data_IF_817800533332
#
_entry.id   IF_817800533332
#
_cell.length_a   1.000
_cell.length_b   1.000
_cell.length_c   1.000
_cell.angle_alpha   90.00
_cell.angle_beta   90.00
_cell.angle_gamma   90.00
#
_symmetry.space_group_name_H-M   'P 1'
#
loop_
_entity.id
_entity.type
_entity.pdbx_description
1 polymer ?
#
# COMPACT_ATOMS: atom_id res chain seq x y z
N UNK A 1 -4.06 -4.94 -35.85
CA UNK A 1 -5.40 -4.81 -35.28
C UNK A 1 -5.49 -4.76 -33.81
N UNK A 2 -5.92 -3.37 -33.79
CA UNK A 2 -5.24 -3.10 -31.94
C UNK A 2 -6.97 -3.62 -31.12
N UNK A 3 -6.43 -4.54 -30.05
CA UNK A 3 -7.55 -4.51 -29.03
C UNK A 3 -7.89 -2.97 -28.13
N UNK A 4 -8.94 -2.71 -28.53
CA UNK A 4 -9.71 -1.63 -27.36
C UNK A 4 -10.47 -2.23 -26.35
N UNK A 5 -9.39 -1.93 -25.25
CA UNK A 5 -10.30 -1.77 -23.75
C UNK A 5 -11.09 -1.07 -23.10
N UNK A 6 -12.11 -1.15 -22.61
CA UNK A 6 -12.85 -0.02 -22.06
C UNK A 6 -12.78 -0.30 -20.54
N UNK A 7 -12.36 0.87 -19.84
CA UNK A 7 -12.53 1.08 -18.41
C UNK A 7 -13.11 2.23 -18.06
N UNK A 8 -14.21 1.44 -17.04
CA UNK A 8 -15.74 1.98 -16.48
C UNK A 8 -14.93 2.34 -14.94
N UNK A 9 -14.67 3.72 -14.36
CA UNK A 9 -14.40 4.16 -13.38
C UNK A 9 -15.35 4.86 -12.86
N UNK A 10 -15.58 5.02 -11.28
CA UNK A 10 -16.73 5.67 -10.91
C UNK A 10 -16.88 7.06 -10.67
N UNK A 11 -15.65 7.52 -10.65
CA UNK A 11 -15.31 8.67 -10.74
C UNK A 11 -15.34 9.58 -9.31
N UNK A 12 -16.27 9.19 -8.69
CA UNK A 12 -16.59 9.40 -7.44
C UNK A 12 -15.34 9.10 -6.25
N UNK A 13 -14.99 8.12 -6.57
CA UNK A 13 -13.84 7.64 -5.58
C UNK A 13 -12.35 7.69 -6.00
N UNK A 14 -12.20 8.76 -6.56
CA UNK A 14 -10.92 9.19 -7.01
C UNK A 14 -10.76 10.33 -5.85
N UNK A 15 -9.89 10.01 -5.16
CA UNK A 15 -8.58 10.46 -3.90
C UNK A 15 -9.77 9.73 -2.96
N UNK A 16 -10.34 9.08 -2.74
CA UNK A 16 -10.91 8.28 -1.09
C UNK A 16 -9.71 7.51 -0.67
N UNK A 17 -9.15 8.05 0.38
CA UNK A 17 -8.26 7.75 1.25
C UNK A 17 -9.36 5.71 1.70
N UNK A 18 -8.89 5.00 0.79
CA UNK A 18 -9.45 3.80 1.63
C UNK A 18 -8.70 2.54 2.63
N UNK A 19 -9.15 1.62 3.35
CA UNK A 19 -8.26 0.94 4.51
C UNK A 19 -7.45 0.21 3.50
N UNK A 20 -6.24 0.32 3.91
CA UNK A 20 -5.35 -1.03 2.94
C UNK A 20 -5.67 -2.65 2.60
N UNK A 21 -6.31 -2.96 3.55
CA UNK A 21 -6.54 -4.29 3.84
C UNK A 21 -7.53 -4.74 2.49
N UNK A 22 -7.37 -5.56 1.60
CA UNK A 22 -8.36 -5.89 0.53
C UNK A 22 -9.57 -5.80 1.04
N UNK A 23 -10.63 -5.20 0.16
CA UNK A 23 -11.84 -5.32 0.35
C UNK A 23 -12.42 -4.70 1.38
N UNK A 24 -12.27 -4.02 2.26
CA UNK A 24 -12.12 -3.42 3.38
C UNK A 24 -12.58 -1.93 3.20
N UNK A 25 -13.93 -1.69 3.35
CA UNK A 25 -14.77 -0.91 3.11
C UNK A 25 -15.19 0.48 4.01
N UNK A 26 -14.52 0.14 5.08
CA UNK A 26 -14.34 1.31 6.46
C UNK A 26 -13.65 2.61 5.95
N UNK A 27 -14.20 3.58 6.28
CA UNK A 27 -13.29 4.84 5.92
C UNK A 27 -12.37 4.84 7.22
N UNK A 28 -11.46 5.67 6.54
CA UNK A 28 -10.08 5.99 7.68
C UNK A 28 -10.17 6.97 8.57
N UNK A 29 -9.98 6.93 10.20
CA UNK A 29 -9.90 8.17 10.63
C UNK A 29 -9.32 9.19 10.66
N UNK A 30 -8.73 9.07 9.94
CA UNK A 30 -7.15 10.79 9.58
C UNK A 30 -6.76 10.43 7.81
N UNK A 31 -6.77 11.22 6.92
CA UNK A 31 -6.24 11.04 5.59
C UNK A 31 -4.87 10.46 6.15
N UNK A 32 -3.76 10.40 7.13
CA UNK A 32 -2.73 9.91 7.39
C UNK A 32 -2.38 8.49 7.97
N UNK A 33 -3.94 8.04 8.19
CA UNK A 33 -4.37 6.41 8.51
C UNK A 33 -3.80 5.28 7.05
N UNK A 34 -3.56 4.27 7.10
CA UNK A 34 -3.24 3.60 6.38
C UNK A 34 -4.34 2.25 6.42
N UNK A 35 -5.11 2.07 7.54
CA UNK A 35 -5.59 1.28 7.92
C UNK A 35 -7.27 1.70 9.23
N UNK A 36 -8.39 1.38 8.33
CA UNK A 36 -9.41 1.47 9.79
C UNK A 36 -9.15 1.37 11.09
N UNK A 37 -10.12 1.87 11.85
CA UNK A 37 -9.94 1.48 13.37
C UNK A 37 -10.36 0.30 13.57
N UNK A 38 -10.94 -0.73 13.06
CA UNK A 38 -10.70 -2.05 13.04
C UNK A 38 -9.67 -3.20 12.64
N UNK A 39 -9.11 -2.70 12.00
CA UNK A 39 -7.95 -2.70 11.25
C UNK A 39 -6.72 -2.61 11.56
N UNK A 40 -6.26 -1.65 12.77
CA UNK A 40 -5.36 -0.73 12.76
C UNK A 40 -4.41 -1.56 13.47
N UNK A 41 -4.47 -2.32 14.01
CA UNK A 41 -3.22 -3.81 14.60
C UNK A 41 -2.74 -4.29 13.08
N UNK A 42 -3.14 -4.14 11.78
CA UNK A 42 -2.32 -4.48 10.61
C UNK A 42 -1.09 -3.30 10.43
N UNK A 43 -0.87 -1.97 11.03
CA UNK A 43 -0.56 -0.83 10.99
C UNK A 43 0.63 -1.65 11.89
N UNK A 44 0.72 -2.36 12.88
CA UNK A 44 2.11 -2.68 13.53
C UNK A 44 3.01 -4.15 12.90
N UNK A 45 2.16 -4.62 12.03
CA UNK A 45 2.42 -5.66 11.28
C UNK A 45 3.25 -5.70 9.74
N UNK A 46 4.06 -6.62 9.27
CA UNK A 46 4.53 -6.60 7.75
C UNK A 46 4.09 -6.11 6.67
N UNK A 47 4.23 -5.79 6.39
CA UNK A 47 3.34 -5.52 4.65
C UNK A 47 3.47 -6.45 3.94
N UNK A 48 4.32 -7.49 4.35
CA UNK A 48 4.31 -8.56 2.84
C UNK A 48 3.11 -9.80 3.42
N UNK A 49 2.80 -9.93 2.16
CA UNK A 49 1.40 -10.97 2.43
C UNK A 49 2.24 -12.18 3.01
N UNK A 50 1.51 -12.65 4.04
CA UNK A 50 1.99 -14.03 4.93
C UNK A 50 3.01 -13.63 5.75
N UNK A 51 3.30 -12.67 6.12
CA UNK A 51 4.02 -12.21 7.13
C UNK A 51 3.92 -11.33 8.20
N UNK A 52 2.95 -11.89 9.64
CA UNK A 52 2.71 -11.49 10.86
C UNK A 52 3.99 -10.77 11.51
N UNK A 53 4.84 -11.08 11.36
CA UNK A 53 6.48 -10.33 11.91
C UNK A 53 5.90 -8.96 12.56
N UNK A 54 6.43 -8.60 13.87
CA UNK A 54 6.48 -6.79 13.80
C UNK A 54 7.13 -5.80 13.20
N UNK A 55 6.58 -5.00 12.49
CA UNK A 55 7.43 -3.88 11.67
C UNK A 55 8.62 -3.39 12.52
N UNK A 56 9.84 -3.20 11.62
CA UNK A 56 11.30 -3.25 12.33
C UNK A 56 11.43 -2.12 11.09
N UNK A 57 11.35 -0.91 11.73
CA UNK A 57 11.57 0.53 11.26
C UNK A 57 13.02 0.89 10.71
N UNK A 58 13.95 1.11 9.54
CA UNK A 58 15.03 1.18 9.41
C UNK A 58 14.85 2.80 8.80
N UNK A 59 16.00 2.92 7.95
CA UNK A 59 16.41 4.51 7.76
C UNK A 59 15.75 4.39 6.13
N UNK A 60 15.59 3.24 5.30
CA UNK A 60 15.07 2.97 4.80
C UNK A 60 14.02 1.73 4.13
N UNK A 61 13.46 1.52 5.06
CA UNK A 61 11.99 1.08 5.14
C UNK A 61 11.27 1.31 6.41
N UNK A 62 10.01 1.30 5.99
CA UNK A 62 8.77 2.11 7.40
C UNK A 62 8.00 0.97 7.85
N UNK A 63 7.70 -0.02 6.51
CA UNK A 63 6.50 -0.91 7.19
C UNK A 63 6.98 -2.37 6.33
N UNK A 64 8.20 -2.98 6.96
CA UNK A 64 8.72 -4.36 6.69
C UNK A 64 8.84 -4.64 7.83
N UNK A 65 8.78 -5.93 8.52
CA UNK A 65 9.96 -6.48 9.56
C UNK A 65 11.31 -6.34 8.98
N UNK A 66 12.03 -7.17 10.07
CA UNK A 66 13.80 -7.16 10.22
C UNK A 66 14.38 -8.30 9.11
N UNK A 67 13.19 -8.93 8.42
CA UNK A 67 13.84 -9.51 7.30
C UNK A 67 14.34 -8.53 5.78
N UNK A 68 15.42 -9.08 5.28
CA UNK A 68 16.06 -7.85 4.26
C UNK A 68 15.23 -8.61 3.30
N UNK A 69 14.89 -9.24 2.82
CA UNK A 69 13.77 -9.69 1.41
C UNK A 69 12.96 -8.67 1.42
N UNK A 70 12.08 -8.74 2.35
CA UNK A 70 11.11 -7.72 2.82
C UNK A 70 11.17 -6.73 2.73
N UNK A 71 12.36 -6.20 3.58
CA UNK A 71 12.80 -4.50 3.09
C UNK A 71 12.98 -4.46 1.65
N UNK A 72 13.97 -4.77 0.94
CA UNK A 72 14.17 -4.50 -0.53
C UNK A 72 12.97 -4.68 -1.41
N UNK A 73 12.02 -5.52 -0.99
CA UNK A 73 10.76 -5.53 -1.73
C UNK A 73 10.26 -4.49 -1.41
N UNK A 74 10.02 -3.75 -0.26
CA UNK A 74 9.78 -2.12 0.13
C UNK A 74 10.26 -1.15 -0.91
N UNK A 75 11.39 -1.26 -0.91
CA UNK A 75 12.42 -0.09 -1.75
C UNK A 75 11.98 -0.52 -2.72
N UNK A 76 12.00 -1.91 -3.67
CA UNK A 76 11.62 -1.88 -5.20
C UNK A 76 10.66 -1.58 -5.11
N UNK A 77 9.22 -1.65 -4.51
CA UNK A 77 8.08 -1.29 -5.03
C UNK A 77 8.05 0.31 -5.01
N UNK A 78 8.91 1.38 -3.81
CA UNK A 78 8.94 2.73 -3.81
C UNK A 78 9.45 3.33 -5.08
N UNK A 79 10.29 2.66 -5.13
CA UNK A 79 11.11 2.88 -6.53
C UNK A 79 10.45 2.64 -7.63
N UNK A 80 9.50 2.06 -7.65
CA UNK A 80 8.71 1.58 -9.12
C UNK A 80 7.45 2.75 -9.15
N UNK A 81 7.24 2.80 -7.84
CA UNK A 81 6.30 4.01 -7.41
C UNK A 81 6.52 5.42 -8.11
N UNK A 82 7.72 5.72 -7.99
CA UNK A 82 8.21 7.05 -7.90
C UNK A 82 8.73 7.10 -9.90
N UNK A 83 9.18 6.05 -10.24
CA UNK A 83 9.32 5.95 -11.55
C UNK A 83 8.11 6.02 -12.43
N UNK A 84 7.11 5.50 -12.41
CA UNK A 84 5.84 6.09 -13.28
C UNK A 84 5.52 7.14 -13.45
N UNK A 85 6.24 8.67 -12.64
CA UNK A 85 5.82 9.73 -12.85
C UNK A 85 7.13 10.71 -13.75
N UNK A 86 7.39 9.96 -14.01
CA UNK A 86 8.70 9.98 -14.87
C UNK A 86 7.91 9.31 -16.15
N UNK A 87 7.20 10.24 -16.90
CA UNK A 87 6.60 9.66 -18.03
C UNK A 87 6.96 11.35 -19.08
N UNK A 88 8.08 11.45 -19.75
CA UNK A 88 8.77 12.10 -21.00
C UNK A 88 7.87 12.20 -22.55
#
# INVERSE_FOLDING_TARGET
>A
VGKCQVAVSDGVTIGHYVCRKFRCTEPLESNADHFCKNDQHLAGICAVADCDSAISPTSSSSHTCSNIEHQELEIKSRDRGRSMFTLK
#
